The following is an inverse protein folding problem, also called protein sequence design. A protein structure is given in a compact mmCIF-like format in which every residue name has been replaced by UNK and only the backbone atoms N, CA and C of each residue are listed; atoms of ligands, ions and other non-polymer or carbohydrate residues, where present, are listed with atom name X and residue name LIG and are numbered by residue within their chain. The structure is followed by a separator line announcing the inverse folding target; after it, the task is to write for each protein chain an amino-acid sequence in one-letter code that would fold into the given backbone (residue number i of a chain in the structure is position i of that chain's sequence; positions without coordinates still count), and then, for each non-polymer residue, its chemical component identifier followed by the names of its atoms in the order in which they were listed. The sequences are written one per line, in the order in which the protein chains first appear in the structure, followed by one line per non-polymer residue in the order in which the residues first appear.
data_IF_778049643113
#
_entry.id   IF_778049643113
#
_cell.length_a   1.000
_cell.length_b   1.000
_cell.length_c   1.000
_cell.angle_alpha   90.00
_cell.angle_beta   90.00
_cell.angle_gamma   90.00
#
_symmetry.space_group_name_H-M   'P 1'
#
loop_
_entity.id
_entity.type
_entity.pdbx_description
1 polymer ?
#
# COMPACT_ATOMS: atom_id res chain seq x y z
N UNK A 1 26.39 29.86 13.53
CA UNK A 1 26.27 28.32 14.09
C UNK A 1 27.29 27.34 13.32
N UNK A 2 28.15 27.01 13.45
CA UNK A 2 28.89 25.62 12.71
C UNK A 2 28.58 24.61 12.48
N UNK A 3 28.56 24.16 11.18
CA UNK A 3 28.26 22.89 10.54
C UNK A 3 28.05 21.86 11.96
N UNK A 4 27.00 21.25 12.23
CA UNK A 4 27.64 19.65 12.94
C UNK A 4 28.18 19.12 11.81
N UNK A 5 29.91 18.65 12.26
CA UNK A 5 30.27 17.79 11.94
C UNK A 5 29.86 16.15 11.56
N UNK A 6 28.62 15.90 12.49
CA UNK A 6 28.28 14.28 12.37
C UNK A 6 27.72 13.62 11.14
N UNK A 7 28.27 12.83 11.03
CA UNK A 7 27.99 12.08 9.25
C UNK A 7 26.56 11.61 9.54
N UNK A 8 25.74 11.31 10.52
CA UNK A 8 24.82 10.93 10.37
C UNK A 8 23.28 11.61 10.55
N UNK A 9 23.62 12.87 10.82
CA UNK A 9 22.43 14.36 11.10
C UNK A 9 21.48 14.30 9.86
N UNK A 10 22.04 14.43 8.42
CA UNK A 10 21.49 14.23 7.30
C UNK A 10 20.46 12.70 7.13
N UNK A 11 20.81 11.51 7.91
CA UNK A 11 20.07 10.50 7.68
C UNK A 11 18.93 10.54 8.80
N UNK A 12 19.54 11.36 9.80
CA UNK A 12 18.11 11.04 10.68
C UNK A 12 17.15 11.81 10.26
N UNK A 13 17.27 13.67 9.95
CA UNK A 13 16.26 14.27 9.32
C UNK A 13 15.15 13.91 7.99
N UNK A 14 16.31 12.65 7.29
CA UNK A 14 15.78 12.42 5.68
C UNK A 14 14.97 11.59 6.49
N UNK A 15 15.31 10.26 7.34
CA UNK A 15 14.31 9.23 8.04
C UNK A 15 12.96 9.76 8.70
N UNK A 16 13.33 11.24 9.38
CA UNK A 16 12.44 11.64 10.72
C UNK A 16 11.21 11.81 9.30
N UNK A 17 11.70 12.88 8.22
CA UNK A 17 10.69 12.82 7.18
C UNK A 17 9.99 12.15 6.65
N UNK A 18 10.58 11.02 6.43
CA UNK A 18 10.09 9.35 5.63
C UNK A 18 8.77 8.59 6.52
N UNK A 19 9.18 8.83 7.70
CA UNK A 19 8.63 8.03 8.88
C UNK A 19 7.28 8.84 9.38
N UNK A 20 7.92 10.18 9.37
CA UNK A 20 6.16 11.00 9.52
C UNK A 20 5.47 11.24 8.28
N UNK A 21 5.49 11.04 6.98
CA UNK A 21 4.98 10.90 5.51
C UNK A 21 4.22 9.59 5.92
N UNK A 22 5.04 8.40 6.25
CA UNK A 22 4.76 6.46 6.40
C UNK A 22 3.44 6.72 7.50
N UNK A 23 3.63 7.40 8.59
CA UNK A 23 3.10 7.40 9.97
C UNK A 23 1.45 7.98 9.60
N UNK A 24 1.33 9.36 8.48
CA UNK A 24 0.35 9.89 8.42
C UNK A 24 -0.35 9.46 7.19
N UNK A 25 0.32 8.29 6.24
CA UNK A 25 0.08 7.05 5.25
C UNK A 25 -1.18 6.28 5.72
N UNK A 26 -0.55 6.02 7.08
CA UNK A 26 -0.88 4.55 7.78
C UNK A 26 -2.18 4.91 8.37
N UNK A 27 -2.42 6.17 8.98
CA UNK A 27 -2.98 6.33 10.11
C UNK A 27 -4.32 7.19 9.67
N UNK A 28 -4.04 7.51 8.64
CA UNK A 28 -5.13 8.78 7.88
C UNK A 28 -5.30 8.30 6.04
N UNK A 29 -4.31 7.96 5.38
CA UNK A 29 -4.68 8.24 3.94
C UNK A 29 -5.35 6.41 3.51
N UNK A 30 -4.31 5.47 4.48
CA UNK A 30 -4.82 4.47 4.19
C UNK A 30 -5.82 3.82 5.01
N UNK A 31 -6.18 4.07 6.52
CA UNK A 31 -7.26 4.01 7.31
C UNK A 31 -8.91 4.60 6.00
N UNK A 32 -8.70 5.52 5.78
CA UNK A 32 -9.70 6.10 4.44
C UNK A 32 -9.63 5.41 3.55
N UNK A 33 -8.66 4.84 2.93
CA UNK A 33 -8.92 3.71 1.69
C UNK A 33 -9.52 2.68 2.21
N UNK A 34 -9.38 1.87 3.36
CA UNK A 34 -10.04 0.77 3.92
C UNK A 34 -11.00 1.22 4.05
N UNK A 35 -11.65 1.95 4.31
CA UNK A 35 -12.63 2.26 4.70
C UNK A 35 -13.89 2.48 3.68
N UNK A 36 -13.26 3.18 2.57
CA UNK A 36 -13.70 3.18 1.36
C UNK A 36 -13.92 1.74 0.51
N UNK A 37 -13.09 0.71 1.21
CA UNK A 37 -12.91 -0.80 0.40
C UNK A 37 -13.66 -1.76 0.88
N UNK A 38 -14.38 -1.38 2.47
CA UNK A 38 -14.87 -2.27 3.29
C UNK A 38 -16.22 -2.59 2.82
N UNK A 39 -17.26 -1.95 2.22
CA UNK A 39 -18.34 -2.03 1.64
C UNK A 39 -18.27 -3.47 0.22
N UNK A 40 -16.90 -2.77 -0.38
CA UNK A 40 -16.30 -3.50 -1.32
C UNK A 40 -15.78 -5.26 -1.19
N UNK A 41 -14.84 -4.75 0.06
CA UNK A 41 -14.91 -6.53 0.40
C UNK A 41 -15.83 -7.22 1.06
N UNK A 42 -16.79 -6.73 1.67
CA UNK A 42 -18.14 -7.60 1.83
C UNK A 42 -18.78 -8.24 0.75
N UNK A 43 -19.10 -7.49 -0.34
CA UNK A 43 -19.31 -7.35 -1.56
C UNK A 43 -18.63 -8.53 -2.40
N UNK A 44 -17.05 -8.54 -2.62
CA UNK A 44 -16.41 -9.20 -3.35
C UNK A 44 -16.67 -10.61 -2.52
N UNK A 45 -16.32 -10.91 -1.61
CA UNK A 45 -17.14 -12.33 -0.69
C UNK A 45 -18.42 -12.69 -1.27
N UNK A 46 -19.31 -12.19 -1.05
CA UNK A 46 -20.71 -12.32 -1.82
C UNK A 46 -20.62 -13.07 -3.31
N UNK A 47 -19.67 -12.11 -4.25
CA UNK A 47 -19.43 -12.55 -5.72
C UNK A 47 -18.61 -13.91 -5.77
N UNK A 48 -17.66 -14.14 -4.94
CA UNK A 48 -16.75 -15.30 -4.85
C UNK A 48 -17.33 -16.46 -4.33
N UNK A 49 -18.58 -16.18 -3.35
CA UNK A 49 -19.08 -17.31 -2.57
C UNK A 49 -20.11 -17.74 -4.04
N UNK A 50 -20.89 -16.96 -4.43
CA UNK A 50 -21.74 -16.93 -5.45
C UNK A 50 -21.68 -17.46 -6.97
N UNK A 51 -20.87 -17.26 -6.96
CA UNK A 51 -19.52 -17.40 -8.52
C UNK A 51 -20.09 -18.40 -9.43
N UNK A 52 -20.10 -19.36 -8.67
CA UNK A 52 -21.10 -20.31 -9.80
C UNK A 52 -22.40 -20.37 -10.29
N UNK A 53 -23.06 -19.64 -9.27
CA UNK A 53 -24.65 -19.60 -10.03
C UNK A 53 -24.40 -18.29 -10.50
N UNK A 54 -23.41 -17.11 -10.02
CA UNK A 54 -23.44 -15.61 -11.69
C UNK A 54 -22.82 -16.37 -13.10
N UNK A 55 -21.97 -17.50 -12.74
CA UNK A 55 -21.80 -18.15 -13.73
C UNK A 55 -22.27 -18.25 -15.22
N UNK A 56 -23.48 -19.01 -14.15
CA UNK A 56 -24.73 -19.51 -15.20
C UNK A 56 -25.40 -18.27 -15.95
N UNK A 57 -25.51 -16.86 -15.25
CA UNK A 57 -26.29 -15.62 -15.85
C UNK A 57 -25.61 -14.83 -16.87
N UNK A 58 -24.51 -14.92 -16.25
CA UNK A 58 -23.06 -13.77 -16.74
C UNK A 58 -22.36 -14.30 -17.45
N UNK A 59 -22.04 -15.04 -17.61
CA UNK A 59 -20.73 -16.04 -17.98
C UNK A 59 -19.70 -16.73 -17.28
N UNK A 60 -19.07 -17.62 -17.80
CA UNK A 60 -17.80 -18.13 -16.51
C UNK A 60 -16.75 -17.46 -17.09
N UNK A 61 -16.70 -16.19 -18.06
CA UNK A 61 -15.35 -15.46 -18.33
C UNK A 61 -15.75 -14.16 -17.28
N UNK A 62 -16.56 -13.59 -17.29
CA UNK A 62 -17.06 -12.47 -16.72
C UNK A 62 -16.69 -12.87 -14.90
N UNK A 63 -16.99 -13.60 -14.89
CA UNK A 63 -17.22 -14.15 -13.32
C UNK A 63 -15.64 -14.66 -12.85
N UNK A 64 -15.08 -15.61 -13.98
CA UNK A 64 -13.56 -15.78 -13.08
C UNK A 64 -13.04 -14.37 -13.44
N UNK A 65 -13.29 -13.26 -14.16
CA UNK A 65 -12.37 -12.18 -13.98
C UNK A 65 -12.58 -11.57 -12.76
N UNK A 66 -13.64 -11.52 -12.24
CA UNK A 66 -14.16 -10.69 -11.48
C UNK A 66 -13.86 -11.08 -9.81
N UNK A 67 -13.92 -12.91 -9.75
CA UNK A 67 -13.38 -13.26 -8.42
C UNK A 67 -11.75 -13.66 -8.29
N UNK A 68 -10.95 -13.24 -9.35
CA UNK A 68 -9.43 -13.72 -9.31
C UNK A 68 -9.42 -11.98 -8.64
N UNK A 69 -9.88 -10.95 -9.11
CA UNK A 69 -9.38 -9.39 -8.85
C UNK A 69 -10.09 -9.66 -7.74
N UNK A 70 -11.09 -9.75 -7.51
CA UNK A 70 -11.93 -9.85 -6.03
C UNK A 70 -11.14 -10.18 -4.58
N UNK A 71 -10.43 -11.77 -5.11
CA UNK A 71 -9.36 -12.40 -4.35
C UNK A 71 -8.35 -11.86 -4.28
N UNK A 72 -7.56 -11.36 -4.94
CA UNK A 72 -6.08 -10.57 -5.47
C UNK A 72 -6.23 -9.71 -4.34
N UNK A 73 -7.07 -8.29 -4.71
CA UNK A 73 -7.42 -7.43 -3.73
C UNK A 73 -7.52 -7.60 -2.36
N UNK A 74 -8.78 -8.02 -2.03
CA UNK A 74 -8.45 -8.64 -0.79
C UNK A 74 -7.54 -9.17 0.07
N UNK A 75 -6.35 -9.91 -0.70
CA UNK A 75 -5.12 -10.27 -0.22
C UNK A 75 -4.17 -8.58 -0.08
N UNK A 76 -3.89 -8.11 -1.21
CA UNK A 76 -3.44 -7.05 -1.21
C UNK A 76 -3.98 -5.72 0.11
N UNK A 77 -5.20 -5.82 0.33
CA UNK A 77 -5.56 -4.82 1.33
C UNK A 77 -4.66 -4.79 2.66
N UNK A 78 -4.35 -6.26 2.98
CA UNK A 78 -4.28 -6.54 4.62
C UNK A 78 -2.45 -6.57 4.47
N UNK A 79 -2.04 -7.01 3.28
CA UNK A 79 -0.18 -6.63 3.21
C UNK A 79 0.23 -5.32 3.01
N UNK A 80 -1.02 -4.60 2.63
CA UNK A 80 -0.39 -3.34 2.72
C UNK A 80 -0.38 -2.43 4.06
N UNK A 81 -1.68 -2.66 4.78
CA UNK A 81 -1.72 -2.13 6.53
C UNK A 81 -0.38 -3.22 7.33
N UNK A 82 -0.26 -4.28 6.87
CA UNK A 82 1.02 -4.78 7.91
C UNK A 82 2.14 -4.17 7.76
N UNK A 83 2.40 -3.77 6.15
CA UNK A 83 3.82 -3.84 6.05
C UNK A 83 3.82 -2.02 6.50
N UNK A 84 3.20 -1.56 5.97
CA UNK A 84 2.90 -0.27 6.88
C UNK A 84 3.17 -0.12 7.90
N UNK A 85 2.66 -0.76 8.98
CA UNK A 85 2.80 -0.54 10.52
C UNK A 85 4.04 -1.44 10.53
N UNK A 86 4.41 -2.58 10.11
CA UNK A 86 6.06 -2.55 10.25
C UNK A 86 7.22 -1.32 9.37
N UNK A 87 6.64 -0.30 8.22
CA UNK A 87 7.86 0.77 8.07
C UNK A 87 7.51 1.92 9.16
N UNK A 88 6.27 2.26 9.66
CA UNK A 88 6.37 2.86 10.80
C UNK A 88 7.19 2.20 12.09
N UNK A 89 7.01 0.77 12.44
CA UNK A 89 8.20 0.37 13.48
C UNK A 89 9.82 0.72 13.23
N UNK A 90 10.06 0.42 12.08
CA UNK A 90 11.18 0.14 11.47
C UNK A 90 11.51 1.61 11.09
N UNK A 91 11.45 2.67 11.27
CA UNK A 91 11.28 3.98 11.11
C UNK A 91 11.55 4.59 12.56
N UNK A 92 11.39 4.64 13.22
CA UNK A 92 11.04 4.52 14.41
C UNK A 92 12.57 4.34 15.36
N UNK A 93 12.67 2.57 14.94
CA UNK A 93 14.25 1.55 15.07
C UNK A 93 15.06 2.55 14.85
N UNK A 94 15.30 3.15 13.58
CA UNK A 94 16.08 3.61 12.71
C UNK A 94 16.77 5.19 13.63
N UNK A 95 15.59 5.80 13.81
CA UNK A 95 15.49 6.86 14.53
C UNK A 95 16.14 6.85 15.93
N UNK A 96 15.72 5.71 16.67
CA UNK A 96 16.25 5.62 18.17
C UNK A 96 17.79 5.08 18.10
N UNK A 97 18.17 4.27 17.05
CA UNK A 97 19.67 3.93 16.87
C UNK A 97 20.87 5.02 16.37
N UNK A 98 19.93 6.02 15.63
CA UNK A 98 20.72 7.05 15.66
C UNK A 98 20.71 8.10 16.62
N UNK A 99 20.18 8.15 17.67
CA UNK A 99 20.07 9.03 18.82
C UNK A 99 20.27 8.49 19.86
N UNK A 100 20.16 7.39 20.10
CA UNK A 100 21.01 6.87 21.38
C UNK A 100 22.49 6.36 21.26
N UNK A 101 22.54 6.31 19.97
CA UNK A 101 24.00 5.35 19.84
C UNK A 101 25.56 6.48 19.92
N UNK A 102 26.21 6.49 20.82
CA UNK A 102 27.32 7.40 20.57
C UNK A 102 28.30 6.88 20.09
N UNK A 103 28.64 5.86 19.65
CA UNK A 103 29.93 5.25 18.55
C UNK A 103 28.84 5.20 17.15
N UNK A 104 29.53 6.08 16.60
CA UNK A 104 29.16 6.38 15.35
C UNK A 104 29.52 5.62 14.15
N UNK A 105 30.88 5.25 14.10
CA UNK A 105 30.99 3.70 13.32
C UNK A 105 30.10 2.69 13.75
N UNK A 106 29.68 2.20 14.65
CA UNK A 106 28.91 0.99 14.53
C UNK A 106 27.61 2.03 14.07
N UNK A 107 26.77 2.85 14.04
CA UNK A 107 25.40 3.40 13.78
C UNK A 107 26.06 3.01 12.26
N UNK A 108 26.99 3.67 11.51
CA UNK A 108 27.15 4.01 9.84
C UNK A 108 26.63 2.44 9.21
N UNK A 109 27.90 1.29 10.08
CA UNK A 109 27.05 0.09 9.41
C UNK A 109 25.90 -0.29 9.61
N UNK A 110 25.18 -0.41 10.26
CA UNK A 110 23.73 -0.51 10.79
C UNK A 110 22.78 0.11 10.04
N UNK A 111 23.08 1.65 9.58
CA UNK A 111 22.17 2.37 8.67
C UNK A 111 22.22 1.76 7.79
N UNK A 112 23.44 1.49 6.89
CA UNK A 112 23.79 0.46 5.57
C UNK A 112 22.55 -0.23 5.29
N UNK A 113 22.50 -1.40 6.07
CA UNK A 113 21.72 -2.30 6.27
C UNK A 113 19.92 -1.97 6.50
N UNK A 114 19.94 -1.09 7.66
CA UNK A 114 18.80 -1.12 8.16
C UNK A 114 17.66 -0.16 7.26
N UNK A 115 18.24 0.90 6.39
CA UNK A 115 17.93 1.63 5.63
C UNK A 115 17.47 1.02 4.06
N UNK A 116 18.23 -0.04 3.73
CA UNK A 116 17.75 -1.15 2.72
C UNK A 116 17.02 -1.61 2.30
N UNK A 117 16.49 -1.91 4.00
CA UNK A 117 14.81 -2.55 4.09
C UNK A 117 14.17 -1.87 4.31
N UNK A 118 14.51 -0.52 4.92
CA UNK A 118 13.26 0.44 4.85
C UNK A 118 12.98 0.71 3.45
N UNK A 119 14.01 1.02 2.71
CA UNK A 119 13.59 1.51 1.35
C UNK A 119 12.61 0.22 0.61
N UNK A 120 13.41 -0.33 0.75
CA UNK A 120 12.69 -1.94 0.20
C UNK A 120 10.90 -2.21 0.40
N UNK A 121 10.75 -2.07 2.04
CA UNK A 121 9.06 -2.08 2.33
C UNK A 121 8.72 -0.94 1.54
N UNK A 122 9.02 0.34 1.70
CA UNK A 122 8.37 1.49 1.07
C UNK A 122 8.34 1.36 -0.57
N UNK A 123 9.23 0.63 -1.63
CA UNK A 123 8.83 0.08 -2.43
C UNK A 123 7.88 -0.82 -2.87
N UNK A 124 7.50 -1.58 -1.88
CA UNK A 124 6.83 -2.91 -1.96
C UNK A 124 5.24 -2.49 -1.55
N UNK A 125 5.19 -1.29 -0.36
CA UNK A 125 3.86 -0.66 -0.44
C UNK A 125 3.51 0.14 -1.47
N UNK A 126 4.51 0.51 -2.53
CA UNK A 126 4.14 1.16 -3.46
C UNK A 126 3.55 0.21 -4.84
N UNK A 127 4.33 -0.86 -5.25
CA UNK A 127 3.50 -1.45 -5.83
C UNK A 127 2.39 -2.10 -5.42
N UNK A 128 2.06 -2.65 -4.18
CA UNK A 128 0.69 -3.33 -4.21
C UNK A 128 -0.21 -2.54 -3.80
N UNK A 129 0.10 -1.13 -3.94
CA UNK A 129 -0.99 0.07 -3.77
C UNK A 129 -1.15 0.33 -5.40
N UNK A 130 -0.23 0.03 -6.14
CA UNK A 130 -0.45 0.29 -7.97
C UNK A 130 -1.22 -0.95 -8.40
N UNK A 131 -0.91 -2.25 -7.56
CA UNK A 131 -1.77 -3.41 -8.11
C UNK A 131 -3.25 -3.25 -7.70
N UNK A 132 -3.30 -3.15 -6.57
CA UNK A 132 -4.34 -2.52 -6.30
C UNK A 132 -5.62 -1.41 -7.11
N UNK A 133 -4.95 -0.08 -7.63
CA UNK A 133 -5.46 0.58 -8.28
C UNK A 133 -5.81 0.40 -9.61
N UNK A 134 -4.75 -1.03 -10.33
CA UNK A 134 -4.95 -1.63 -11.42
C UNK A 134 -6.14 -2.31 -11.62
N UNK A 135 -6.53 -3.52 -10.24
CA UNK A 135 -7.19 -4.65 -10.44
C UNK A 135 -8.85 -4.24 -9.90
N UNK A 136 -8.65 -2.71 -8.91
CA UNK A 136 -9.68 -1.78 -9.52
C UNK A 136 -10.33 -1.74 -10.44
N UNK A 137 -9.38 -1.39 -11.54
CA UNK A 137 -9.58 -0.70 -12.95
C UNK A 137 -10.58 -2.51 -13.79
N UNK A 138 -9.92 -3.35 -13.42
CA UNK A 138 -10.26 -4.77 -14.06
C UNK A 138 -11.66 -4.87 -13.58
N UNK A 139 -11.84 -4.98 -12.07
CA UNK A 139 -12.81 -5.36 -11.48
C UNK A 139 -14.43 -4.35 -11.82
N UNK A 140 -14.27 -3.30 -12.32
CA UNK A 140 -14.94 -1.96 -12.86
C UNK A 140 -15.63 -2.53 -14.04
N UNK A 141 -14.99 -2.64 -14.87
CA UNK A 141 -15.36 -3.59 -16.16
C UNK A 141 -16.24 -4.56 -16.06
N UNK A 142 -15.42 -5.81 -14.64
CA UNK A 142 -16.66 -7.01 -14.93
C UNK A 142 -17.72 -6.95 -13.77
N UNK A 143 -17.67 -5.52 -12.96
CA UNK A 143 -18.96 -5.33 -12.27
C UNK A 143 -20.06 -4.77 -12.91
N UNK A 144 -19.22 -4.00 -14.00
CA UNK A 144 -20.15 -3.45 -14.89
C UNK A 144 -21.00 -4.69 -16.40
N UNK A 145 -20.54 -5.75 -16.35
CA UNK A 145 -20.66 -7.18 -16.68
C UNK A 145 -22.16 -7.34 -16.00
N UNK A 146 -21.74 -7.58 -15.11
CA UNK A 146 -22.72 -8.13 -13.81
C UNK A 146 -24.04 -7.34 -13.63
N UNK A 147 -23.63 -6.01 -13.85
CA UNK A 147 -24.70 -5.08 -13.52
C UNK A 147 -25.78 -4.84 -14.51
N UNK A 148 -25.39 -5.46 -15.82
CA UNK A 148 -26.55 -5.63 -16.73
C UNK A 148 -27.21 -6.76 -16.79
N UNK A 149 -26.88 -7.43 -16.11
CA UNK A 149 -27.70 -9.18 -15.43
C UNK A 149 -28.45 -8.45 -13.70
N UNK A 150 -28.49 -7.12 -13.32
CA UNK A 150 -28.82 -7.01 -12.39
C UNK A 150 -30.32 -7.83 -12.06
N UNK A 151 -31.19 -7.31 -12.65
CA UNK A 151 -32.23 -7.49 -12.25
C UNK A 151 -33.03 -8.99 -12.51
N UNK A 152 -32.44 -9.82 -13.01
CA UNK A 152 -32.70 -11.12 -12.95
C UNK A 152 -31.42 -12.05 -11.82
N UNK A 153 -30.35 -11.67 -11.91
CA UNK A 153 -29.91 -11.61 -10.40
C UNK A 153 -30.06 -11.80 -9.18
N UNK A 154 -31.54 -10.00 -9.02
CA UNK A 154 -31.23 -10.03 -7.60
C UNK A 154 -32.85 -10.50 -7.59
N UNK A 155 -33.71 -11.45 -8.07
CA UNK A 155 -34.19 -12.45 -7.70
C UNK A 155 -33.73 -13.77 -7.25
N UNK A 156 -32.21 -13.84 -8.03
CA UNK A 156 -31.17 -15.25 -6.60
C UNK A 156 -30.60 -14.42 -5.65
N UNK A 157 -30.24 -13.15 -5.90
CA UNK A 157 -29.11 -12.72 -4.91
C UNK A 157 -29.41 -11.28 -4.53
N UNK A 158 -30.18 -11.10 -3.20
CA UNK A 158 -30.43 -9.99 -2.97
C UNK A 158 -29.44 -8.37 -2.41
N UNK A 159 -28.61 -9.65 -2.25
CA UNK A 159 -27.17 -8.42 -2.63
C UNK A 159 -26.66 -7.90 -3.57
N UNK A 160 -27.14 -8.27 -4.74
CA UNK A 160 -27.09 -7.63 -6.16
C UNK A 160 -27.78 -6.45 -6.35
N UNK A 161 -28.38 -5.91 -5.29
CA UNK A 161 -29.25 -4.14 -4.93
C UNK A 161 -28.34 -3.60 -5.09
N UNK A 162 -26.95 -3.97 -4.10
CA UNK A 162 -26.00 -2.97 -4.29
C UNK A 162 -24.57 -2.52 -4.82
N UNK A 163 -24.89 -3.13 -6.13
CA UNK A 163 -23.78 -3.54 -7.36
C UNK A 163 -23.46 -2.04 -7.51
N UNK A 164 -24.98 -1.06 -7.50
CA UNK A 164 -24.38 0.05 -8.13
C UNK A 164 -23.67 1.20 -7.21
N UNK A 165 -23.99 1.01 -5.52
CA UNK A 165 -23.51 1.67 -4.66
C UNK A 165 -21.99 0.89 -4.76
N UNK A 166 -21.91 -0.12 -5.33
CA UNK A 166 -20.45 -0.84 -4.82
C UNK A 166 -19.24 0.22 -6.08
N UNK A 167 -19.91 -0.09 -7.17
CA UNK A 167 -19.59 0.84 -8.39
C UNK A 167 -19.16 1.76 -7.88
N UNK A 168 -19.73 3.05 -7.39
CA UNK A 168 -19.52 4.16 -7.34
C UNK A 168 -18.35 4.11 -5.77
N UNK A 169 -18.28 2.73 -5.06
CA UNK A 169 -17.38 3.03 -4.15
C UNK A 169 -15.95 2.74 -4.58
N UNK A 170 -15.89 1.73 -5.79
CA UNK A 170 -14.84 1.21 -6.55
C UNK A 170 -14.26 2.73 -7.41
N UNK A 171 -15.31 3.40 -7.80
CA UNK A 171 -15.04 5.02 -8.79
C UNK A 171 -13.78 6.13 -7.41
N UNK A 172 -14.81 5.83 -5.99
CA UNK A 172 -13.97 6.83 -5.66
C UNK A 172 -12.92 5.78 -4.68
N UNK A 173 -12.44 5.21 -4.50
CA UNK A 173 -11.31 4.51 -4.09
C UNK A 173 -10.49 4.57 -5.05
N UNK A 174 -10.39 4.19 -6.57
CA UNK A 174 -9.59 4.29 -7.78
C UNK A 174 -9.34 5.52 -7.99
N UNK A 175 -9.85 6.66 -7.88
CA UNK A 175 -9.54 7.95 -8.15
C UNK A 175 -8.83 8.53 -6.60
N UNK A 176 -9.21 7.90 -5.01
CA UNK A 176 -8.00 8.08 -3.99
C UNK A 176 -6.81 7.94 -4.48
N UNK A 177 -6.96 6.13 -4.65
CA UNK A 177 -5.77 5.58 -4.77
C UNK A 177 -4.68 6.35 -6.20
N UNK A 178 -5.15 6.29 -6.97
CA UNK A 178 -4.73 7.30 -7.96
C UNK A 178 -3.42 8.47 -7.34
N UNK A 179 -4.23 9.55 -6.61
CA UNK A 179 -3.41 10.00 -6.18
C UNK A 179 -1.99 9.87 -5.29
N UNK A 180 -2.48 8.72 -4.60
CA UNK A 180 -1.83 7.88 -3.53
C UNK A 180 -0.49 7.23 -4.24
N UNK A 181 -0.82 6.62 -4.93
CA UNK A 181 0.67 5.84 -6.13
C UNK A 181 1.17 7.21 -6.51
N UNK A 182 0.68 8.39 -6.68
CA UNK A 182 1.85 9.64 -7.59
C UNK A 182 2.32 10.07 -6.42
N UNK A 183 2.00 10.00 -5.01
CA UNK A 183 2.67 11.01 -3.92
C UNK A 183 3.67 9.41 -3.32
N UNK A 184 3.52 8.66 -3.46
CA UNK A 184 4.33 7.28 -2.63
C UNK A 184 5.21 7.36 -3.89
N UNK A 185 4.83 7.39 -5.16
CA UNK A 185 6.59 7.17 -5.90
C UNK A 185 7.41 7.75 -5.61
N UNK A 186 6.72 9.47 -4.99
CA UNK A 186 8.13 10.71 -4.61
C UNK A 186 8.63 10.22 -3.51
N UNK A 187 7.83 9.56 -2.23
CA UNK A 187 8.40 9.16 -1.44
C UNK A 187 9.30 7.66 -1.56
N UNK A 188 9.12 7.10 -2.50
CA UNK A 188 10.17 6.23 -3.05
C UNK A 188 11.44 6.43 -4.21
N UNK A 189 11.42 7.69 -4.48
CA UNK A 189 12.51 8.53 -5.20
C UNK A 189 13.71 8.95 -4.13
N UNK A 190 12.30 9.91 -2.77
CA UNK A 190 13.36 10.58 -1.83
C UNK A 190 14.22 9.06 -1.10
N UNK A 191 13.56 7.95 -0.73
CA UNK A 191 13.63 6.89 -0.18
C UNK A 191 15.46 6.55 -0.39
N UNK A 192 14.77 5.79 -2.16
CA UNK A 192 15.87 5.91 -2.68
C UNK A 192 17.21 6.43 -3.17
N UNK A 193 17.31 7.82 -2.91
CA UNK A 193 18.33 8.78 -2.68
C UNK A 193 18.85 8.59 -1.63
N UNK A 194 17.96 8.50 -0.30
CA UNK A 194 18.62 8.43 1.08
C UNK A 194 19.47 7.65 1.43
N UNK A 195 18.83 6.30 0.36
CA UNK A 195 19.34 4.52 0.05
C UNK A 195 21.20 4.81 -0.32
N UNK A 196 21.21 5.95 -1.09
CA UNK A 196 22.57 5.95 -2.15
C UNK A 196 23.59 7.07 -1.16
N UNK A 197 22.96 7.66 -0.48
CA UNK A 197 23.58 8.78 0.35
C UNK A 197 24.61 8.06 1.54
N UNK A 198 23.25 6.81 1.96
CA UNK A 198 24.06 6.10 3.10
C UNK A 198 24.86 4.84 3.05
N UNK A 199 24.99 4.70 1.71
CA UNK A 199 25.66 4.00 0.99
C UNK A 199 27.10 4.50 0.48
N UNK A 200 27.62 5.41 0.80
CA UNK A 200 28.24 6.30 0.44
C UNK A 200 28.73 7.16 1.67
N UNK A 201 28.09 7.25 2.76
CA UNK A 201 29.06 7.25 3.98
C UNK A 201 30.46 6.02 4.40
N UNK A 202 31.20 7.16 4.69
CA UNK A 202 32.70 6.10 5.11
C UNK A 202 32.54 4.93 6.36
N UNK A 203 32.69 3.85 6.32
CA UNK A 203 32.57 3.22 7.24
C UNK A 203 34.07 3.07 8.15
N UNK A 204 34.43 3.49 9.10
CA UNK A 204 35.63 3.50 9.76
C UNK A 204 36.37 2.19 10.07
N UNK A 205 37.19 1.73 9.06
CA UNK A 205 38.14 0.67 9.86
C UNK A 205 38.23 0.53 10.98
N UNK A 206 38.06 -0.09 11.81
CA UNK A 206 38.24 -0.32 13.26
C UNK A 206 39.75 -0.48 13.23
N UNK A 207 39.87 0.41 14.58
CA UNK A 207 41.43 0.12 14.71
C UNK A 207 41.52 -0.42 15.96
#
# INVERSE_FOLDING_TARGET
MAPSNDPVEFVEKAVDKLHARMFYYLKTVWKRIRALLTPLSKFLKNVISGAKSLAKTVGKAAVKQVTSAAQFILKLIDRVELTLKNLVKLGKRILDTIRKNKDRSRVIRILKTVIRKYVEMIRQVWGWVQEIWDELGVLDTALSIISRFASVLQLIFRWIRDVTGILDAVKKAKALLKKVVKTLRLEVKQAIRLLKDVAKLPVPKEA
#
